data_IF_497434195885
#
_entry.id   IF_497434195885
#
_cell.length_a   1.000
_cell.length_b   1.000
_cell.length_c   1.000
_cell.angle_alpha   90.00
_cell.angle_beta   90.00
_cell.angle_gamma   90.00
#
_symmetry.space_group_name_H-M   'P 1'
#
loop_
_entity.id
_entity.type
_entity.pdbx_description
1 polymer ?
#
# COMPACT_ATOMS: atom_id res chain seq x y z
N UNK A 1 21.67 -22.56 24.89
CA UNK A 1 20.79 -21.76 24.91
C UNK A 1 19.68 -20.76 24.10
N UNK A 2 19.83 -20.70 22.89
CA UNK A 2 19.47 -19.41 22.18
C UNK A 2 18.51 -18.80 22.72
N UNK A 3 19.07 -17.89 22.85
CA UNK A 3 18.31 -16.40 23.33
C UNK A 3 16.93 -16.16 22.41
N UNK A 4 15.44 -16.59 23.00
CA UNK A 4 14.21 -16.43 22.06
C UNK A 4 14.79 -14.74 21.52
N UNK A 5 14.78 -14.68 19.71
CA UNK A 5 14.76 -13.42 19.13
C UNK A 5 13.73 -12.72 19.61
N UNK A 6 14.16 -11.70 20.22
CA UNK A 6 12.82 -10.37 21.17
C UNK A 6 12.54 -10.04 20.09
N UNK A 7 11.34 -10.49 19.03
CA UNK A 7 10.97 -9.46 18.27
C UNK A 7 10.53 -8.37 19.16
N UNK A 8 10.45 -7.30 19.02
CA UNK A 8 10.07 -5.91 19.30
C UNK A 8 8.48 -6.16 19.03
N UNK A 9 7.99 -5.89 20.26
CA UNK A 9 6.48 -6.31 19.20
C UNK A 9 6.20 -5.54 19.11
N UNK A 10 5.15 -4.94 17.91
CA UNK A 10 4.47 -3.90 17.51
C UNK A 10 3.09 -3.19 18.88
N UNK A 11 3.23 -2.46 18.56
CA UNK A 11 2.22 -1.44 19.66
C UNK A 11 0.24 -1.57 18.97
N UNK A 12 -0.13 -2.35 19.31
CA UNK A 12 -1.54 -2.02 19.33
C UNK A 12 -2.13 -0.32 19.88
N UNK A 13 -2.97 0.45 19.03
CA UNK A 13 -3.23 1.26 19.81
C UNK A 13 -4.37 1.04 20.19
N UNK A 14 -5.07 1.89 21.21
CA UNK A 14 -6.58 1.67 22.13
C UNK A 14 -7.51 1.97 21.17
N UNK A 15 -7.48 2.82 20.08
CA UNK A 15 -8.65 2.60 19.26
C UNK A 15 -8.26 2.05 18.27
N UNK A 16 -7.24 1.33 17.38
CA UNK A 16 -7.34 0.50 16.63
C UNK A 16 -7.98 -1.05 17.41
N UNK A 17 -7.87 -1.06 18.75
CA UNK A 17 -8.54 -2.41 19.23
C UNK A 17 -9.76 -2.15 19.33
N UNK A 18 -10.26 -0.51 20.08
CA UNK A 18 -11.60 -0.25 19.59
C UNK A 18 -12.39 -0.74 18.62
N UNK A 19 -11.91 -0.12 17.15
CA UNK A 19 -12.12 -0.46 15.92
C UNK A 19 -12.33 -1.93 15.64
N UNK A 20 -11.42 -2.73 16.04
CA UNK A 20 -11.65 -4.07 15.90
C UNK A 20 -12.58 -4.66 16.53
N UNK A 21 -13.04 -4.35 18.00
CA UNK A 21 -13.71 -4.62 18.56
C UNK A 21 -15.49 -4.41 18.11
N UNK A 22 -14.95 -3.39 17.57
CA UNK A 22 -16.98 -2.53 16.71
C UNK A 22 -17.13 -3.70 15.96
N UNK A 23 -15.82 -3.78 14.90
CA UNK A 23 -15.94 -4.45 13.64
C UNK A 23 -15.94 -5.86 13.92
N UNK A 24 -15.49 -6.52 15.27
CA UNK A 24 -15.99 -7.96 15.38
C UNK A 24 -17.30 -8.06 15.82
N UNK A 25 -18.25 -7.32 17.14
CA UNK A 25 -19.57 -6.85 17.43
C UNK A 25 -20.26 -7.15 15.73
N UNK A 26 -20.16 -6.31 15.06
CA UNK A 26 -20.95 -6.41 13.74
C UNK A 26 -21.17 -7.51 12.86
N UNK A 27 -20.16 -8.58 12.96
CA UNK A 27 -19.42 -9.61 12.16
C UNK A 27 -19.09 -9.02 11.14
N UNK A 28 -18.17 -7.52 11.22
CA UNK A 28 -17.66 -7.04 9.94
C UNK A 28 -15.93 -7.50 10.46
N UNK A 29 -14.85 -7.51 9.39
CA UNK A 29 -13.42 -7.33 9.79
C UNK A 29 -13.01 -6.30 9.71
N UNK A 30 -11.79 -5.69 10.18
CA UNK A 30 -11.48 -4.64 10.82
C UNK A 30 -11.11 -4.60 8.88
N UNK A 31 -10.66 -3.41 8.55
CA UNK A 31 -10.43 -2.97 6.87
C UNK A 31 -8.65 -2.56 7.25
N UNK A 32 -8.05 -2.98 7.00
CA UNK A 32 -6.55 -2.39 7.01
C UNK A 32 -6.54 -2.15 5.30
N UNK A 33 -6.11 -0.59 5.45
CA UNK A 33 -6.43 -0.01 4.18
C UNK A 33 -5.05 1.09 4.06
N UNK A 34 -4.25 1.06 5.09
CA UNK A 34 -2.71 2.04 4.60
C UNK A 34 -1.78 1.60 5.40
N UNK A 35 -0.73 2.13 5.31
CA UNK A 35 0.56 1.90 5.74
C UNK A 35 1.09 3.43 5.44
N UNK A 36 1.92 3.79 6.91
CA UNK A 36 2.80 4.95 7.02
C UNK A 36 4.24 4.89 7.43
N UNK A 37 5.15 5.59 6.73
CA UNK A 37 6.21 5.67 7.13
C UNK A 37 6.11 7.09 8.02
N UNK A 38 7.26 7.13 9.17
CA UNK A 38 7.93 8.14 9.52
C UNK A 38 9.29 8.17 9.73
N UNK A 39 10.17 9.33 9.95
CA UNK A 39 11.40 9.49 10.67
C UNK A 39 11.89 9.85 12.07
N UNK A 40 11.14 9.42 13.14
CA UNK A 40 11.07 9.55 14.88
C UNK A 40 11.22 8.09 15.21
N UNK A 41 12.46 7.32 16.20
CA UNK A 41 12.45 6.68 16.68
C UNK A 41 12.26 6.70 17.94
N UNK A 42 11.27 6.27 18.56
CA UNK A 42 10.76 6.02 20.07
C UNK A 42 10.28 5.19 20.46
N UNK A 43 10.00 4.72 21.80
CA UNK A 43 9.14 3.81 22.47
C UNK A 43 7.61 4.34 21.87
N UNK A 44 6.86 3.34 21.29
CA UNK A 44 5.63 3.45 20.57
C UNK A 44 4.59 3.41 21.97
N UNK A 45 3.68 4.50 22.12
CA UNK A 45 2.44 3.94 22.85
C UNK A 45 0.86 3.64 22.25
N UNK A 46 0.13 2.96 23.99
CA UNK A 46 -1.05 2.45 22.88
C UNK A 46 -1.42 3.68 23.04
N UNK A 47 -1.51 4.84 23.16
CA UNK A 47 -2.52 5.98 22.96
C UNK A 47 -2.13 6.49 21.72
N UNK A 48 -1.52 6.43 20.78
CA UNK A 48 -1.21 7.11 19.79
C UNK A 48 -2.11 7.28 18.62
N UNK A 49 -2.43 8.29 18.72
CA UNK A 49 -3.67 8.41 17.25
C UNK A 49 -2.94 8.73 15.80
N UNK A 50 -1.74 9.09 15.59
CA UNK A 50 -0.61 9.32 14.58
C UNK A 50 0.67 9.00 15.33
N UNK A 51 1.14 8.59 13.74
CA UNK A 51 3.03 8.74 13.89
C UNK A 51 3.36 10.19 14.29
N UNK A 52 4.37 10.32 15.22
CA UNK A 52 5.34 11.26 15.81
C UNK A 52 5.62 12.35 14.46
N UNK A 53 6.52 11.84 13.71
CA UNK A 53 7.24 12.35 12.18
C UNK A 53 6.35 12.18 10.86
N UNK A 54 5.69 11.56 10.86
CA UNK A 54 4.82 11.33 9.42
C UNK A 54 5.32 11.50 8.41
N UNK A 55 6.06 10.36 7.47
CA UNK A 55 6.65 11.20 5.86
C UNK A 55 5.61 11.23 4.57
N UNK A 56 4.91 9.97 4.76
CA UNK A 56 4.42 9.58 3.61
C UNK A 56 3.45 8.16 4.32
N UNK A 57 2.20 8.14 3.58
CA UNK A 57 0.89 7.37 3.86
C UNK A 57 0.76 6.78 2.50
N UNK A 58 1.00 5.40 2.53
CA UNK A 58 0.37 4.66 0.94
C UNK A 58 -0.08 3.95 1.21
N UNK A 59 -1.90 3.58 0.50
CA UNK A 59 -2.81 2.31 0.58
C UNK A 59 -1.99 0.66 0.92
N UNK A 60 -2.25 0.26 1.36
CA UNK A 60 -2.00 -1.34 1.41
C UNK A 60 -2.07 -2.21 -0.30
N UNK A 61 -1.22 -2.42 -0.72
CA UNK A 61 -1.40 -3.58 -2.05
C UNK A 61 -2.51 -4.55 -1.64
N UNK A 62 -2.03 -5.92 -2.03
CA UNK A 62 -2.85 -7.04 -1.56
C UNK A 62 -2.63 -7.41 -0.02
N UNK A 63 -3.25 -8.42 0.02
CA UNK A 63 -3.12 -8.53 1.63
C UNK A 63 -3.37 -10.07 1.87
N UNK A 64 -3.09 -11.45 2.83
CA UNK A 64 -3.45 -12.50 2.33
C UNK A 64 -3.10 -12.66 3.87
N UNK A 65 -4.20 -13.94 4.51
CA UNK A 65 -4.01 -14.30 5.96
C UNK A 65 -3.31 -15.55 5.86
N UNK A 66 -2.21 -15.71 6.37
CA UNK A 66 -0.99 -16.84 6.28
C UNK A 66 -1.69 -18.16 7.68
N UNK A 67 -2.18 -18.25 8.84
CA UNK A 67 -2.06 -18.95 9.32
C UNK A 67 -3.28 -18.13 10.85
N UNK A 68 -4.71 -18.16 10.89
CA UNK A 68 -5.38 -17.82 11.60
C UNK A 68 -5.05 -16.76 12.26
N UNK A 69 -3.99 -15.92 12.43
CA UNK A 69 -3.59 -14.90 13.55
C UNK A 69 -2.53 -14.26 12.98
N UNK A 70 -2.32 -14.46 11.54
CA UNK A 70 -1.07 -13.20 10.89
C UNK A 70 -1.63 -12.29 9.67
N UNK A 71 -1.70 -11.50 9.22
CA UNK A 71 -2.21 -10.60 8.22
C UNK A 71 -0.76 -10.71 8.11
N UNK A 72 -0.41 -10.95 6.38
CA UNK A 72 0.20 -10.27 5.42
C UNK A 72 -0.13 -9.50 4.63
N UNK A 73 0.56 -8.35 4.12
CA UNK A 73 0.61 -7.22 3.56
C UNK A 73 1.47 -6.19 3.11
N UNK A 74 1.45 -5.87 1.67
CA UNK A 74 2.48 -5.21 1.12
C UNK A 74 2.02 -3.39 0.94
N UNK A 75 3.21 -2.89 1.00
CA UNK A 75 3.14 -1.12 0.53
C UNK A 75 4.38 -1.12 -0.31
N UNK A 76 3.54 -0.34 -1.08
CA UNK A 76 4.96 0.42 -1.87
C UNK A 76 5.13 1.93 -1.84
N UNK A 77 6.22 2.40 -0.78
CA UNK A 77 6.62 3.66 -0.93
C UNK A 77 7.64 4.14 -2.15
N UNK A 78 7.02 5.62 -2.82
CA UNK A 78 7.69 5.45 -4.29
C UNK A 78 7.68 7.46 -4.03
N UNK A 79 8.19 8.01 -5.07
CA UNK A 79 8.41 9.46 -5.34
C UNK A 79 9.38 10.14 -4.60
N UNK A 80 9.69 11.57 -4.44
CA UNK A 80 10.93 12.10 -4.73
C UNK A 80 11.12 11.99 -2.83
N UNK A 81 10.55 11.79 -2.04
CA UNK A 81 10.94 12.00 -0.82
C UNK A 81 12.17 11.14 -0.15
N UNK A 82 13.21 11.74 0.00
CA UNK A 82 13.85 10.75 1.19
C UNK A 82 13.92 11.58 2.46
N UNK A 83 14.12 10.11 3.32
CA UNK A 83 14.04 9.79 4.59
C UNK A 83 14.20 8.83 5.06
N UNK A 84 15.12 8.54 6.48
CA UNK A 84 15.00 7.21 7.28
C UNK A 84 14.32 6.92 8.06
N UNK A 85 13.98 5.87 7.82
CA UNK A 85 12.58 5.33 8.27
C UNK A 85 12.68 4.68 9.40
N UNK A 86 11.98 5.07 10.95
CA UNK A 86 12.07 4.64 12.04
C UNK A 86 10.73 4.37 12.71
N UNK A 87 9.74 4.44 11.88
CA UNK A 87 8.55 4.44 12.68
C UNK A 87 7.70 3.95 11.35
N UNK A 88 6.85 2.78 11.81
CA UNK A 88 5.53 2.13 10.64
C UNK A 88 4.28 2.10 11.23
N UNK A 89 3.62 2.93 10.41
CA UNK A 89 1.95 2.54 10.84
C UNK A 89 1.03 1.76 10.50
N UNK A 90 0.15 1.04 10.83
CA UNK A 90 -0.90 0.41 10.61
C UNK A 90 -2.14 1.33 10.66
N UNK A 91 -2.57 0.83 9.55
CA UNK A 91 -4.36 2.02 9.62
C UNK A 91 -5.39 1.18 8.62
N UNK A 92 -6.74 1.45 9.54
CA UNK A 92 -7.77 1.23 9.05
C UNK A 92 -8.53 2.63 8.99
N UNK A 93 -8.88 2.65 7.54
CA UNK A 93 -9.11 4.55 7.11
C UNK A 93 -8.42 5.59 7.82
N UNK A 94 -8.82 6.42 8.74
CA UNK A 94 -8.28 7.16 9.40
C UNK A 94 -7.68 7.01 10.78
N UNK A 95 -7.86 5.95 10.95
CA UNK A 95 -7.73 5.15 12.52
C UNK A 95 -6.30 4.37 12.67
N UNK A 96 -5.55 4.86 13.08
CA UNK A 96 -4.04 4.26 13.80
C UNK A 96 -4.34 3.01 14.82
N UNK A 97 -4.01 2.02 13.79
CA UNK A 97 -4.50 0.47 14.18
C UNK A 97 -3.66 -0.31 15.40
N UNK A 98 -1.87 0.50 14.98
CA UNK A 98 -1.00 -0.25 15.19
C UNK A 98 0.47 0.78 14.81
N UNK A 99 1.26 0.79 15.81
CA UNK A 99 2.41 1.40 15.42
C UNK A 99 3.71 0.54 15.93
N UNK A 100 4.58 0.49 15.35
CA UNK A 100 6.18 -0.18 14.87
C UNK A 100 7.23 1.06 15.12
N UNK A 101 8.22 1.80 16.28
CA UNK A 101 9.06 2.20 16.13
C UNK A 101 10.06 1.34 17.28
N UNK A 102 11.25 1.31 17.28
CA UNK A 102 12.09 0.83 18.55
C UNK A 102 13.19 2.35 18.30
N UNK A 103 13.33 2.46 19.85
CA UNK A 103 14.39 3.90 20.18
C UNK A 103 15.44 3.97 19.36
N UNK A 104 16.24 5.11 18.90
CA UNK A 104 17.38 5.27 18.56
C UNK A 104 17.69 3.97 17.28
N UNK A 105 16.78 3.69 16.72
CA UNK A 105 16.65 2.34 16.28
C UNK A 105 16.56 3.14 14.42
N UNK A 106 17.04 2.73 13.36
CA UNK A 106 16.69 2.86 11.70
C UNK A 106 15.96 1.38 11.13
N UNK A 107 14.91 1.73 10.51
CA UNK A 107 14.37 0.43 10.47
C UNK A 107 14.71 0.10 8.82
N UNK A 108 14.82 1.28 8.13
CA UNK A 108 14.92 1.37 6.60
C UNK A 108 15.46 2.81 5.97
N UNK A 109 15.40 3.00 5.06
CA UNK A 109 15.76 4.03 4.23
C UNK A 109 15.14 4.30 3.32
N UNK A 110 14.39 5.21 2.48
CA UNK A 110 13.89 5.60 1.37
C UNK A 110 14.94 6.65 0.88
N UNK A 111 15.57 6.28 -0.33
CA UNK A 111 15.87 7.19 -1.43
C UNK A 111 15.30 8.20 -2.11
N UNK A 112 15.09 9.32 -2.54
CA UNK A 112 14.54 9.82 -3.30
C UNK A 112 14.07 9.34 -4.86
N UNK A 113 13.34 8.71 -5.63
CA UNK A 113 13.14 8.51 -6.58
C UNK A 113 13.05 6.69 -7.24
N UNK A 114 13.27 6.15 -5.52
CA UNK A 114 13.92 5.02 -5.68
C UNK A 114 12.37 4.30 -5.24
N UNK A 115 11.58 3.20 -5.35
CA UNK A 115 10.94 2.57 -4.66
C UNK A 115 11.12 1.80 -3.93
N UNK A 116 10.46 1.39 -2.59
CA UNK A 116 10.42 0.91 -1.51
C UNK A 116 9.30 -0.26 -1.40
N UNK A 117 9.64 -1.41 -1.48
CA UNK A 117 8.50 -2.49 -1.60
C UNK A 117 9.02 -3.35 -0.20
N UNK A 118 7.91 -3.30 0.59
CA UNK A 118 7.89 -4.12 2.27
C UNK A 118 7.05 -4.84 2.33
N UNK A 119 6.90 -6.30 2.12
CA UNK A 119 5.76 -6.96 2.93
C UNK A 119 6.05 -6.79 4.26
N UNK A 120 5.06 -6.41 4.78
CA UNK A 120 4.25 -6.68 6.62
C UNK A 120 4.08 -7.60 6.99
N UNK A 121 4.62 -8.42 8.03
CA UNK A 121 3.46 -9.41 8.68
C UNK A 121 3.11 -9.14 9.93
N UNK A 122 1.67 -8.73 10.40
CA UNK A 122 1.46 -8.49 11.42
C UNK A 122 0.76 -9.49 12.45
N UNK A 123 1.41 -9.58 13.46
CA UNK A 123 0.95 -11.16 14.80
C UNK A 123 -0.46 -10.11 15.29
N UNK A 124 -1.61 -11.00 14.86
CA UNK A 124 -2.63 -10.81 15.43
C UNK A 124 -3.28 -11.76 16.76
N UNK A 125 -2.02 -12.42 17.05
CA UNK A 125 -2.90 -13.19 18.23
C UNK A 125 -2.53 -12.84 18.92
N UNK A 126 -2.32 -11.60 19.80
CA UNK A 126 -2.64 -10.93 20.79
C UNK A 126 -3.76 -10.47 21.19
N UNK A 127 -4.44 -10.75 20.17
CA UNK A 127 -5.78 -10.01 20.13
C UNK A 127 -6.99 -10.91 20.33
N UNK A 128 -7.76 -10.35 22.13
CA UNK A 128 -8.60 -11.14 22.83
C UNK A 128 -9.93 -12.01 22.05
N UNK A 129 -9.80 -11.78 20.84
CA UNK A 129 -10.85 -12.56 19.86
C UNK A 129 -10.61 -13.14 18.60
N UNK A 130 -10.70 -14.82 18.48
CA UNK A 130 -10.42 -15.31 17.52
C UNK A 130 -10.84 -15.30 16.10
N UNK A 131 -11.37 -14.13 15.64
CA UNK A 131 -12.69 -13.88 14.68
C UNK A 131 -11.97 -12.62 13.64
N UNK A 132 -11.09 -12.24 13.50
CA UNK A 132 -10.58 -11.53 12.58
C UNK A 132 -10.08 -11.56 11.17
N UNK A 133 -11.63 -11.74 10.53
CA UNK A 133 -11.01 -11.88 8.90
C UNK A 133 -10.96 -10.37 8.41
N UNK A 134 -10.30 -10.68 7.56
CA UNK A 134 -9.21 -9.51 7.11
C UNK A 134 -9.85 -9.21 5.77
N UNK A 135 -10.20 -8.15 4.61
CA UNK A 135 -10.41 -7.92 3.65
C UNK A 135 -9.32 -8.17 2.76
N UNK A 136 -9.28 -9.22 1.75
CA UNK A 136 -7.94 -9.91 1.11
C UNK A 136 -8.54 -9.04 -0.43
N UNK A 137 -7.17 -7.80 -0.60
CA UNK A 137 -6.91 -7.11 -1.50
C UNK A 137 -6.41 -8.14 -3.02
N UNK A 138 -6.43 -7.73 -4.06
CA UNK A 138 -5.42 -8.56 -5.19
C UNK A 138 -3.61 -8.70 -5.09
N UNK A 139 -3.76 -9.73 -5.01
CA UNK A 139 -2.08 -10.09 -5.16
C UNK A 139 -1.32 -8.97 -5.32
N UNK A 140 -0.03 -9.09 -5.05
CA UNK A 140 1.21 -8.12 -4.54
C UNK A 140 2.27 -8.26 -5.92
N UNK A 141 2.14 -8.82 -7.17
CA UNK A 141 2.58 -8.61 -7.85
C UNK A 141 1.76 -7.46 -9.28
N UNK A 142 0.93 -7.15 -8.58
CA UNK A 142 0.27 -5.77 -9.59
C UNK A 142 0.84 -4.64 -9.25
N UNK A 143 1.56 -4.24 -8.30
CA UNK A 143 1.79 -3.09 -7.55
C UNK A 143 2.85 -2.00 -8.87
N UNK A 144 3.68 -2.80 -9.20
CA UNK A 144 4.81 -2.44 -9.96
C UNK A 144 4.29 -2.26 -11.33
N UNK A 145 3.04 -3.67 -11.82
CA UNK A 145 2.78 -3.35 -13.19
C UNK A 145 1.34 -2.75 -13.17
N UNK A 146 0.87 -1.94 -12.55
CA UNK A 146 -0.47 -1.21 -12.78
C UNK A 146 0.25 0.03 -13.84
N UNK A 147 0.85 0.80 -13.18
CA UNK A 147 1.28 2.30 -13.92
C UNK A 147 1.98 1.86 -15.03
N UNK A 148 2.96 0.87 -14.86
CA UNK A 148 3.83 0.44 -16.64
C UNK A 148 2.55 0.20 -17.21
N UNK A 149 1.79 -0.96 -17.02
CA UNK A 149 0.04 -1.37 -17.99
C UNK A 149 -0.26 -0.13 -18.56
N UNK A 150 -0.57 1.00 -17.47
CA UNK A 150 -1.31 1.94 -17.27
C UNK A 150 -0.79 3.00 -18.75
N UNK A 151 0.59 3.20 -18.71
CA UNK A 151 1.70 3.27 -19.67
C UNK A 151 1.97 3.44 -20.87
N UNK A 152 2.12 1.60 -20.76
CA UNK A 152 1.86 0.80 -22.28
C UNK A 152 0.56 0.95 -22.63
N UNK A 153 -0.92 0.95 -21.91
CA UNK A 153 -2.20 1.40 -22.46
C UNK A 153 -2.50 2.60 -23.28
N UNK A 154 -1.67 3.48 -22.46
CA UNK A 154 -1.73 4.91 -22.97
C UNK A 154 -1.01 4.93 -24.57
N UNK A 155 -0.01 4.74 -24.67
CA UNK A 155 0.96 4.67 -25.78
C UNK A 155 0.02 3.57 -26.70
N UNK A 156 -0.38 2.88 -26.46
CA UNK A 156 -1.13 1.89 -27.57
C UNK A 156 -2.61 2.68 -28.23
N UNK A 157 -2.99 3.48 -27.21
CA UNK A 157 -4.00 4.11 -27.74
C UNK A 157 -3.63 5.53 -28.44
N UNK A 158 -2.52 5.89 -28.08
CA UNK A 158 -1.92 7.06 -29.31
C UNK A 158 -1.44 6.38 -30.46
N UNK A 159 -0.77 5.66 -30.65
CA UNK A 159 -0.67 4.53 -31.68
C UNK A 159 -1.95 4.33 -32.12
N UNK A 160 -3.12 3.82 -32.02
CA UNK A 160 -4.31 3.60 -32.26
C UNK A 160 -5.09 4.90 -32.92
N UNK A 161 -4.90 5.85 -32.08
CA UNK A 161 -5.27 7.38 -32.86
C UNK A 161 -4.65 7.47 -34.18
N UNK A 162 -3.55 7.42 -34.14
CA UNK A 162 -2.56 7.99 -35.38
C UNK A 162 -2.79 7.13 -36.65
N UNK A 163 -2.88 5.72 -36.06
CA UNK A 163 -3.38 5.02 -37.55
C UNK A 163 -4.94 5.33 -38.24
N UNK A 164 -5.92 5.99 -36.95
CA UNK A 164 -7.39 6.25 -37.61
C UNK A 164 -7.11 7.24 -38.26
N UNK A 165 -6.20 8.34 -37.63
CA UNK A 165 -6.13 10.21 -38.23
C UNK A 165 -5.33 9.24 -39.87
N UNK A 166 -4.40 8.92 -40.29
CA UNK A 166 -3.73 8.37 -41.08
C UNK A 166 -5.07 7.55 -42.56
N UNK A 167 -5.61 6.45 -42.03
CA UNK A 167 -6.27 6.00 -42.80
C UNK A 167 -7.36 7.08 -42.81
N UNK A 168 -8.14 7.92 -42.11
CA UNK A 168 -9.15 9.05 -42.36
C UNK A 168 -8.61 10.20 -43.30
N UNK A 169 -7.21 10.23 -43.18
CA UNK A 169 -6.67 11.41 -44.06
C UNK A 169 -6.28 10.34 -45.76
N UNK A 170 -6.17 9.38 -45.66
CA UNK A 170 -6.18 8.40 -47.30
C UNK A 170 -7.46 8.82 -47.52
N UNK A 171 -8.41 8.44 -46.84
CA UNK A 171 -9.94 8.17 -47.18
C UNK A 171 -10.19 9.05 -48.15
N UNK A 172 -9.70 10.80 -47.41
CA UNK A 172 -9.88 11.82 -48.05
C UNK A 172 -9.10 12.17 -49.25
N UNK A 173 -8.18 11.61 -48.92
CA UNK A 173 -7.62 11.77 -50.98
C UNK A 173 -8.11 10.93 -51.89
N UNK A 174 -8.36 10.19 -51.26
CA UNK A 174 -9.20 8.87 -52.00
C UNK A 174 -10.62 9.70 -52.88
N UNK A 175 -11.38 10.38 -51.92
CA UNK A 175 -12.40 10.77 -52.28
C UNK A 175 -12.50 12.48 -52.89
N UNK A 176 -11.18 13.06 -52.69
CA UNK A 176 -10.49 14.03 -53.64
C UNK A 176 -10.18 13.36 -54.81
N UNK A 177 -9.77 12.57 -55.12
CA UNK A 177 -8.75 11.97 -56.44
C UNK A 177 -10.30 11.17 -56.81
N UNK A 178 -11.17 10.23 -56.17
CA UNK A 178 -12.56 10.34 -57.36
C UNK A 178 -13.56 11.48 -57.81
N UNK A 179 -13.25 12.07 -56.91
CA UNK A 179 -14.09 14.03 -57.39
C UNK A 179 -13.53 14.56 -58.74
N UNK A 180 -11.92 14.04 -58.14
CA UNK A 180 -11.66 14.75 -59.70
C UNK A 180 -11.43 14.19 -60.82
N UNK A 181 -11.75 12.96 -61.09
CA UNK A 181 -12.45 11.84 -62.14
C UNK A 181 -10.97 11.18 -62.28
N UNK A 182 -9.88 10.76 -61.38
CA UNK A 182 -8.74 9.98 -61.59
C UNK A 182 -9.03 8.72 -60.97
#
# INVERSE_FOLDING_TARGET
>A
MTTPATYSAVVWTKQGLAKLLSASQQGLDLPITHVSAGSEAYTPSDTQTSLRQQQQIVPIGGAEELNNNQLRFSALFDGELTYDVKEIGIWSEQTLVAVYSIPNQQLNHKAANAAWVEMFTLDVSALPTQNIHFEVGVNNANIFMAEELANLTHAQLLQGKNLIQQAHSNMLIEDRLRKAGF
#
